data_IF_631405954714
#
_entry.id   IF_631405954714
#
_cell.length_a   1.000
_cell.length_b   1.000
_cell.length_c   1.000
_cell.angle_alpha   90.00
_cell.angle_beta   90.00
_cell.angle_gamma   90.00
#
_symmetry.space_group_name_H-M   'P 1'
#
loop_
_entity.id
_entity.type
_entity.pdbx_description
1 polymer ?
#
# COMPACT_ATOMS: atom_id res chain seq x y z
N UNK A 1 -3.21 4.42 19.42
CA UNK A 1 -2.78 2.73 18.93
C UNK A 1 -1.71 2.86 17.83
N UNK A 2 -0.87 2.09 18.50
CA UNK A 2 0.53 1.81 17.14
C UNK A 2 0.02 0.79 16.52
N UNK A 3 -1.37 0.54 16.14
CA UNK A 3 -1.70 -0.11 15.11
C UNK A 3 -1.63 0.09 13.39
N UNK A 4 -0.99 -1.06 12.97
CA UNK A 4 -0.38 -0.59 11.25
C UNK A 4 -0.95 -1.76 11.03
N UNK A 5 -0.84 -2.15 9.59
CA UNK A 5 -0.64 -3.13 8.50
C UNK A 5 0.64 -2.96 7.04
N UNK A 6 1.95 -4.09 7.86
CA UNK A 6 3.03 -3.91 7.54
C UNK A 6 3.09 -3.94 6.05
N UNK A 7 1.94 -4.47 5.39
CA UNK A 7 1.73 -4.86 3.87
C UNK A 7 1.31 -3.75 3.28
N UNK A 8 0.66 -2.26 4.06
CA UNK A 8 -0.64 -1.19 3.60
C UNK A 8 0.20 -0.48 2.44
N UNK A 9 -0.44 -0.73 1.31
CA UNK A 9 -1.96 -1.25 1.12
C UNK A 9 -1.82 -2.42 0.56
N UNK A 10 -2.44 -3.75 1.37
CA UNK A 10 -2.48 -5.06 0.78
C UNK A 10 -3.43 -5.17 -0.44
N UNK A 11 -2.27 -5.55 -1.16
CA UNK A 11 -2.85 -6.00 -2.37
C UNK A 11 -3.76 -7.29 -2.41
N UNK A 12 -5.02 -7.28 -3.10
CA UNK A 12 -5.26 -8.69 -3.56
C UNK A 12 -5.75 -8.95 -4.62
N UNK A 13 -4.98 -10.35 -5.69
CA UNK A 13 -5.19 -10.91 -6.96
C UNK A 13 -6.69 -11.14 -7.10
N UNK A 14 -6.88 -10.89 -8.54
CA UNK A 14 -8.71 -11.00 -8.88
C UNK A 14 -8.84 -12.21 -8.76
N UNK A 15 -8.14 -13.15 -8.72
CA UNK A 15 -7.64 -14.91 -9.24
C UNK A 15 -7.47 -15.97 -7.72
N UNK A 16 -7.68 -14.59 -6.86
CA UNK A 16 -7.38 -14.85 -4.96
C UNK A 16 -8.65 -15.45 -4.66
N UNK A 17 -8.70 -16.67 -4.22
CA UNK A 17 -10.28 -17.30 -3.71
C UNK A 17 -9.73 -17.73 -2.41
N UNK A 18 -8.76 -17.41 -1.21
CA UNK A 18 -8.03 -18.00 -0.22
C UNK A 18 -9.20 -16.89 0.75
N UNK A 19 -9.12 -17.25 2.15
CA UNK A 19 -9.60 -16.41 3.06
C UNK A 19 -8.72 -15.08 3.31
N UNK A 20 -9.52 -14.25 3.40
CA UNK A 20 -8.76 -12.91 3.00
C UNK A 20 -8.07 -12.69 4.72
N UNK A 21 -6.65 -12.11 4.67
CA UNK A 21 -5.95 -11.91 6.42
C UNK A 21 -5.87 -10.75 6.61
N UNK A 22 -5.64 -10.45 8.00
CA UNK A 22 -4.73 -9.06 7.98
C UNK A 22 -3.74 -9.34 8.86
N UNK A 23 -2.87 -8.75 8.37
CA UNK A 23 -1.10 -8.64 9.12
C UNK A 23 -1.55 -7.55 9.97
N UNK A 24 -1.35 -7.79 10.86
CA UNK A 24 -1.25 -6.31 12.08
C UNK A 24 -0.16 -6.81 12.61
N UNK A 25 0.37 -5.32 12.73
CA UNK A 25 1.66 -4.99 13.77
C UNK A 25 1.19 -3.72 14.90
N UNK A 26 1.90 -4.24 15.90
CA UNK A 26 1.57 -3.34 17.12
C UNK A 26 2.87 -2.62 17.16
N UNK A 27 2.90 -0.98 16.80
CA UNK A 27 4.50 -0.75 17.11
C UNK A 27 4.27 0.03 17.86
N UNK A 28 3.32 -0.42 19.04
CA UNK A 28 3.18 1.00 20.23
C UNK A 28 3.60 0.47 21.58
N UNK A 29 3.71 1.26 22.68
CA UNK A 29 4.66 0.89 23.53
C UNK A 29 3.57 -0.20 24.89
N UNK A 30 2.28 -0.23 24.37
CA UNK A 30 0.68 -1.00 25.04
C UNK A 30 0.31 -1.84 24.50
N UNK A 31 -0.07 -2.62 24.90
CA UNK A 31 -0.74 -3.95 24.50
C UNK A 31 -2.33 -3.18 23.98
N UNK A 32 -2.75 -4.19 22.64
CA UNK A 32 -4.39 -3.53 22.58
C UNK A 32 -5.06 -4.77 22.06
N UNK A 33 -5.87 -4.99 23.06
CA UNK A 33 -6.88 -5.55 22.80
C UNK A 33 -7.64 -6.00 21.43
N UNK A 34 -7.63 -7.17 20.85
CA UNK A 34 -9.02 -7.54 19.66
C UNK A 34 -9.64 -8.08 19.67
N UNK A 35 -10.99 -7.89 19.67
CA UNK A 35 -11.77 -8.70 20.35
C UNK A 35 -12.51 -9.36 19.05
N UNK A 36 -13.43 -10.21 19.04
CA UNK A 36 -14.09 -11.05 17.78
C UNK A 36 -15.02 -10.04 17.22
N UNK A 37 -15.39 -9.48 16.19
CA UNK A 37 -16.17 -8.75 15.59
C UNK A 37 -15.72 -7.03 15.72
N UNK A 38 -14.80 -6.65 16.26
CA UNK A 38 -13.65 -5.53 16.30
C UNK A 38 -13.21 -5.50 14.91
N UNK A 39 -13.95 -3.71 14.21
CA UNK A 39 -13.04 -3.77 12.66
C UNK A 39 -11.58 -3.01 12.73
N UNK A 40 -11.26 -3.91 11.95
CA UNK A 40 -9.53 -3.79 11.82
C UNK A 40 -9.03 -3.63 10.89
N UNK A 41 -9.58 -3.46 9.98
CA UNK A 41 -9.54 -3.33 8.31
C UNK A 41 -10.47 -2.87 7.48
N UNK A 42 -10.29 -2.16 6.44
CA UNK A 42 -10.98 -2.09 5.50
C UNK A 42 -10.64 -2.37 3.91
N UNK A 43 -11.49 -2.85 3.22
CA UNK A 43 -11.69 -3.21 2.16
C UNK A 43 -11.85 -2.12 0.85
N UNK A 44 -11.40 -2.05 0.03
CA UNK A 44 -11.53 -0.93 -0.60
C UNK A 44 -11.13 -1.49 -2.70
N UNK A 45 -12.09 -1.45 -3.48
CA UNK A 45 -11.80 -1.99 -5.03
C UNK A 45 -11.40 -0.89 -5.68
N UNK A 46 -10.67 -0.99 -6.62
CA UNK A 46 -10.07 0.08 -7.81
C UNK A 46 -9.74 -0.98 -8.84
N UNK A 47 -10.09 -0.21 -10.10
CA UNK A 47 -9.56 -0.51 -11.55
C UNK A 47 -8.02 -0.66 -11.18
N UNK A 48 -7.81 -1.59 -12.13
CA UNK A 48 -5.74 -2.02 -12.26
C UNK A 48 -6.06 -1.92 -13.90
N UNK A 49 -4.74 -1.41 -14.45
CA UNK A 49 -4.00 -1.82 -16.06
C UNK A 49 -2.61 -2.92 -15.66
N UNK A 50 -3.15 -3.66 -16.64
CA UNK A 50 -1.81 -4.73 -17.06
C UNK A 50 -1.26 -4.27 -17.85
N UNK A 51 -0.68 -2.80 -18.34
CA UNK A 51 0.20 -2.42 -19.59
C UNK A 51 1.85 -3.62 -20.12
N UNK A 52 1.44 -3.32 -21.16
CA UNK A 52 2.81 -4.41 -21.95
C UNK A 52 3.99 -3.49 -21.77
N UNK A 53 4.78 -3.64 -21.22
CA UNK A 53 6.36 -3.59 -20.90
C UNK A 53 6.76 -3.21 -22.00
N UNK A 54 7.55 -1.93 -22.54
CA UNK A 54 8.65 -1.88 -24.02
C UNK A 54 10.28 -1.53 -23.46
N UNK A 55 11.27 -1.99 -23.48
CA UNK A 55 12.26 -1.40 -23.32
C UNK A 55 12.59 -0.40 -23.95
N UNK A 56 13.35 0.33 -23.67
CA UNK A 56 14.14 1.84 -24.75
C UNK A 56 15.32 2.20 -24.43
N UNK A 57 16.36 2.70 -25.02
CA UNK A 57 17.16 3.34 -24.43
C UNK A 57 17.35 4.44 -24.17
N UNK A 58 16.28 5.58 -23.93
CA UNK A 58 16.13 6.46 -23.16
C UNK A 58 15.01 7.13 -22.72
N UNK A 59 14.32 7.27 -22.16
CA UNK A 59 13.08 8.36 -21.70
C UNK A 59 13.25 9.55 -22.21
N UNK A 60 11.76 10.19 -22.59
CA UNK A 60 11.40 11.55 -22.64
C UNK A 60 12.02 12.66 -21.34
N UNK A 61 12.05 13.69 -21.37
CA UNK A 61 12.22 14.97 -20.11
C UNK A 61 10.75 15.04 -19.76
N UNK A 62 11.00 15.55 -18.63
CA UNK A 62 9.77 15.97 -18.36
C UNK A 62 10.09 16.85 -16.72
N UNK A 63 9.07 17.91 -16.26
CA UNK A 63 9.28 19.19 -15.26
C UNK A 63 9.93 18.78 -14.24
N UNK A 64 9.50 17.32 -14.27
CA UNK A 64 9.93 16.62 -13.06
C UNK A 64 10.95 16.15 -12.81
N UNK A 65 11.28 15.17 -14.14
CA UNK A 65 12.42 14.87 -13.85
C UNK A 65 13.18 13.57 -12.82
N UNK A 66 13.82 13.52 -12.38
CA UNK A 66 14.27 12.88 -11.89
C UNK A 66 13.93 13.10 -9.99
N UNK A 67 13.27 14.27 -9.75
CA UNK A 67 13.17 14.45 -8.45
C UNK A 67 11.69 13.57 -7.86
N UNK A 68 12.42 13.43 -6.45
CA UNK A 68 11.38 12.01 -5.77
C UNK A 68 12.00 12.68 -3.94
N UNK A 69 11.06 11.78 -3.37
CA UNK A 69 11.10 12.00 -2.09
C UNK A 69 11.41 13.21 -1.01
N UNK A 70 10.31 14.22 -1.55
CA UNK A 70 10.31 15.43 -0.98
C UNK A 70 11.27 16.09 -1.62
N UNK A 71 11.23 16.34 -2.43
CA UNK A 71 12.40 17.55 -3.75
C UNK A 71 11.65 18.60 -4.01
N UNK A 72 10.46 18.83 -3.61
CA UNK A 72 9.62 20.09 -3.72
C UNK A 72 10.00 20.92 -2.37
N UNK A 73 10.58 20.39 -1.27
CA UNK A 73 10.63 20.81 0.28
C UNK A 73 9.36 21.35 0.93
N UNK A 74 9.27 21.98 2.21
CA UNK A 74 8.56 22.01 3.36
C UNK A 74 8.63 23.58 2.58
N UNK A 75 7.41 24.26 2.00
CA UNK A 75 7.25 25.66 2.02
C UNK A 75 6.10 25.66 2.93
#
# INVERSE_FOLDING_TARGET
>A
YGITLPNSPGTIDPDYRGELRIILKNGGPESVPILRGDRIAQLVFQRFSTPAMVEVSELSTTERGQDGFGSTGLE
#
